data_IF_967874738382
#
_entry.id   IF_967874738382
#
_cell.length_a   1.000
_cell.length_b   1.000
_cell.length_c   1.000
_cell.angle_alpha   90.00
_cell.angle_beta   90.00
_cell.angle_gamma   90.00
#
_symmetry.space_group_name_H-M   'P 1'
#
loop_
_entity.id
_entity.type
_entity.pdbx_description
1 polymer ?
#
# COMPACT_ATOMS: atom_id res chain seq x y z
N UNK A 1 -22.48 -6.45 11.27
CA UNK A 1 -22.67 -6.38 9.96
C UNK A 1 -21.92 -5.14 9.30
N UNK A 2 -20.66 -4.60 10.82
CA UNK A 2 -19.66 -2.76 10.52
C UNK A 2 -19.47 -3.35 11.43
N UNK A 3 -18.38 -3.72 11.61
CA UNK A 3 -17.25 -3.75 12.75
C UNK A 3 -16.09 -4.53 11.98
N UNK A 4 -14.66 -4.08 11.89
CA UNK A 4 -13.64 -4.51 11.71
C UNK A 4 -11.99 -4.46 11.62
N UNK A 5 -12.17 -2.97 10.82
CA UNK A 5 -10.95 -2.35 10.75
C UNK A 5 -10.14 -1.74 12.08
N UNK A 6 -11.02 -1.15 12.89
CA UNK A 6 -10.49 -1.45 14.48
C UNK A 6 -10.26 -2.00 15.37
N UNK A 7 -10.61 -3.54 14.71
CA UNK A 7 -9.89 -4.50 15.85
C UNK A 7 -8.76 -5.15 15.47
N UNK A 8 -8.48 -4.94 13.87
CA UNK A 8 -7.07 -5.40 13.33
C UNK A 8 -6.23 -4.44 13.92
N UNK A 9 -6.45 -3.09 14.01
CA UNK A 9 -5.52 -2.17 14.31
C UNK A 9 -5.09 -2.48 16.00
N UNK A 10 -5.77 -2.97 17.22
CA UNK A 10 -5.61 -3.03 18.47
C UNK A 10 -5.02 -4.24 18.62
N UNK A 11 -5.03 -5.31 17.98
CA UNK A 11 -4.68 -6.79 17.98
C UNK A 11 -2.78 -6.68 17.83
N UNK A 12 -2.29 -6.20 17.46
CA UNK A 12 -1.03 -5.82 16.09
C UNK A 12 0.07 -5.27 17.82
N UNK A 13 -0.55 -4.69 18.63
CA UNK A 13 0.24 -4.01 19.96
C UNK A 13 1.55 -3.27 19.35
N UNK A 14 1.36 -2.31 18.32
CA UNK A 14 2.15 -1.78 17.95
C UNK A 14 3.13 -0.43 18.45
N UNK A 15 4.19 -0.66 19.03
CA UNK A 15 5.03 0.52 19.70
C UNK A 15 5.16 2.09 18.71
N UNK A 16 4.81 3.02 19.52
CA UNK A 16 4.85 4.31 18.85
C UNK A 16 6.39 4.95 18.02
N UNK A 17 6.65 4.60 17.17
CA UNK A 17 7.35 5.09 16.17
C UNK A 17 7.64 4.16 15.42
N UNK A 18 7.51 4.84 13.97
CA UNK A 18 7.45 3.41 12.59
C UNK A 18 8.63 3.72 11.55
N UNK A 19 10.03 3.76 12.02
CA UNK A 19 10.64 3.55 11.03
C UNK A 19 11.03 2.62 10.11
N UNK A 20 10.29 2.26 9.29
CA UNK A 20 10.48 1.26 8.06
C UNK A 20 10.64 -0.12 8.34
N UNK A 21 11.09 -0.30 9.67
CA UNK A 21 11.17 -1.93 9.73
C UNK A 21 9.91 -2.34 10.27
N UNK A 22 8.94 -2.08 11.00
CA UNK A 22 7.94 -2.13 11.55
C UNK A 22 6.87 -2.63 10.09
N UNK A 23 7.41 -1.56 9.26
CA UNK A 23 6.54 -1.60 7.73
C UNK A 23 6.87 -3.12 7.17
N UNK A 24 7.98 -3.20 6.85
CA UNK A 24 8.27 -4.39 6.03
C UNK A 24 8.06 -5.79 6.95
N UNK A 25 8.17 -6.03 8.38
CA UNK A 25 7.54 -7.08 8.94
C UNK A 25 6.15 -7.22 8.68
N UNK A 26 5.09 -6.23 8.56
CA UNK A 26 3.81 -6.16 8.48
C UNK A 26 3.36 -6.85 6.90
N UNK A 27 4.12 -6.18 6.31
CA UNK A 27 4.29 -6.65 4.92
C UNK A 27 4.58 -8.15 4.77
N UNK A 28 5.46 -8.43 5.40
CA UNK A 28 5.69 -9.69 5.77
C UNK A 28 4.90 -11.26 5.99
N UNK A 29 3.85 -10.61 7.05
CA UNK A 29 3.09 -11.11 7.86
C UNK A 29 1.79 -11.13 6.70
N UNK A 30 1.76 -10.55 5.78
CA UNK A 30 0.62 -10.21 4.42
C UNK A 30 1.36 -11.22 3.49
N UNK A 31 2.47 -11.96 3.46
CA UNK A 31 2.66 -12.97 2.49
C UNK A 31 3.60 -11.94 1.65
N UNK A 32 3.85 -10.49 1.77
CA UNK A 32 4.69 -9.74 0.74
C UNK A 32 6.27 -9.47 1.60
N UNK A 33 7.17 -10.24 1.42
CA UNK A 33 8.40 -9.53 1.90
C UNK A 33 8.94 -8.64 0.85
N UNK A 34 9.28 -7.46 1.34
CA UNK A 34 10.02 -6.52 0.93
C UNK A 34 11.28 -6.46 1.05
N UNK A 35 12.03 -6.30 -0.70
CA UNK A 35 13.56 -6.09 -0.14
C UNK A 35 14.04 -4.76 0.03
N UNK A 36 15.08 -4.67 0.33
CA UNK A 36 15.66 -3.36 0.60
C UNK A 36 15.31 -1.97 0.18
N UNK A 37 15.49 -2.47 -1.45
CA UNK A 37 15.20 -1.35 -2.60
C UNK A 37 13.55 -1.32 -2.58
N UNK A 38 12.60 -1.72 -2.30
CA UNK A 38 11.47 -1.93 -2.57
C UNK A 38 11.30 -1.19 -0.81
N UNK A 39 11.58 -1.19 0.28
CA UNK A 39 11.49 -0.45 1.27
C UNK A 39 11.73 1.20 1.02
N UNK A 40 13.27 1.22 0.55
CA UNK A 40 13.78 2.74 -0.08
C UNK A 40 13.04 3.32 -1.27
N UNK A 41 11.86 2.60 -2.06
CA UNK A 41 11.26 3.03 -2.85
C UNK A 41 9.83 3.44 -2.00
N UNK A 42 9.35 2.96 -1.14
CA UNK A 42 8.44 3.46 -0.46
C UNK A 42 8.63 4.74 0.47
N UNK A 43 9.98 4.93 0.67
CA UNK A 43 10.16 5.69 1.50
C UNK A 43 10.49 7.23 0.62
N UNK A 44 10.94 7.14 -0.39
CA UNK A 44 10.87 7.93 -1.45
C UNK A 44 9.89 8.54 -1.60
N UNK A 45 8.46 7.31 -2.12
CA UNK A 45 7.82 7.46 -2.61
C UNK A 45 6.61 8.47 -1.70
N UNK A 46 7.17 8.00 -0.07
CA UNK A 46 5.75 9.21 1.19
C UNK A 46 6.45 10.30 1.36
N UNK A 47 8.04 10.80 1.13
CA UNK A 47 8.35 12.25 0.87
C UNK A 47 7.92 12.95 -0.57
N UNK A 48 7.91 12.50 -1.38
CA UNK A 48 7.53 12.87 -2.46
C UNK A 48 6.05 13.28 -1.99
N UNK A 49 4.68 12.49 -1.60
CA UNK A 49 3.77 12.57 -1.31
C UNK A 49 3.54 13.93 -0.11
N UNK A 50 4.27 13.88 1.00
CA UNK A 50 4.13 14.72 1.92
C UNK A 50 4.99 16.04 1.26
N UNK A 51 5.88 16.14 0.42
CA UNK A 51 6.43 17.16 -0.60
C UNK A 51 5.12 18.00 -1.11
N UNK A 52 4.40 17.37 -2.30
CA UNK A 52 3.57 17.47 -3.16
C UNK A 52 1.66 17.69 -1.99
N UNK A 53 1.95 17.44 -1.18
CA UNK A 53 0.72 17.54 -0.61
C UNK A 53 0.74 19.01 0.34
N UNK A 54 1.79 19.32 0.09
CA UNK A 54 1.87 20.84 0.76
C UNK A 54 1.49 22.18 -0.03
N UNK A 55 1.61 21.72 -1.80
CA UNK A 55 0.88 22.72 -2.97
C UNK A 55 -0.46 22.08 -3.49
N UNK A 56 -0.74 20.63 -3.27
CA UNK A 56 -2.08 20.20 -3.83
C UNK A 56 -2.58 19.54 -2.88
N UNK A 57 -4.02 19.51 -2.52
CA UNK A 57 -4.47 18.39 -1.33
C UNK A 57 -4.92 17.21 -2.17
N UNK A 58 -3.38 16.34 -1.88
CA UNK A 58 -3.67 14.95 -3.47
C UNK A 58 -3.88 13.92 -1.90
N UNK A 59 -3.90 13.97 -0.37
CA UNK A 59 -4.42 13.30 0.21
C UNK A 59 -5.07 13.95 1.45
N UNK A 60 -5.54 13.12 2.65
CA UNK A 60 -6.21 13.79 3.82
C UNK A 60 -4.77 13.44 4.73
N UNK A 61 -3.53 12.47 4.33
CA UNK A 61 -2.94 12.47 5.13
C UNK A 61 -1.70 13.18 5.50
N UNK A 62 -1.15 13.72 7.04
CA UNK A 62 -0.24 14.55 6.92
C UNK A 62 1.34 14.48 7.01
N UNK A 63 1.30 13.28 7.80
CA UNK A 63 2.23 12.49 8.30
C UNK A 63 2.81 11.20 7.87
N UNK A 64 4.01 10.93 7.66
CA UNK A 64 4.95 9.83 7.62
C UNK A 64 3.90 8.51 8.05
N UNK A 65 4.15 8.44 9.45
CA UNK A 65 3.42 7.50 9.96
C UNK A 65 1.54 7.36 9.51
N UNK A 66 1.17 8.26 8.97
CA UNK A 66 -0.76 7.96 8.79
C UNK A 66 -0.44 7.57 7.47
N UNK A 67 0.60 7.86 6.76
CA UNK A 67 1.14 7.28 4.90
C UNK A 67 1.30 5.50 5.18
N UNK A 68 2.17 5.30 5.93
CA UNK A 68 2.95 4.12 6.15
C UNK A 68 1.61 3.26 6.62
N UNK A 69 0.54 4.01 7.55
CA UNK A 69 -0.68 2.57 7.85
C UNK A 69 -1.03 2.86 6.69
N UNK A 70 -2.06 3.75 6.45
CA UNK A 70 -3.05 3.98 5.91
C UNK A 70 -2.83 3.93 4.27
N UNK A 71 -1.86 4.31 3.77
CA UNK A 71 -2.01 4.74 2.35
C UNK A 71 -1.38 3.28 1.83
N UNK A 72 0.05 3.11 2.23
CA UNK A 72 0.85 1.68 2.27
C UNK A 72 0.38 0.35 2.50
N UNK A 73 0.07 0.05 4.11
CA UNK A 73 -0.28 -0.62 4.22
C UNK A 73 -1.33 -1.60 4.04
N UNK A 74 -2.49 -0.32 3.93
CA UNK A 74 -3.90 -1.12 3.23
C UNK A 74 -3.95 -1.45 2.42
N UNK A 75 -2.94 -0.78 1.25
CA UNK A 75 -3.05 -1.09 -0.22
C UNK A 75 -2.34 -2.19 -0.45
N UNK A 76 -1.14 -2.47 0.32
CA UNK A 76 -0.47 -4.16 0.70
C UNK A 76 -1.76 -5.29 0.85
N UNK A 77 -2.62 -4.87 2.05
CA UNK A 77 -3.47 -5.73 2.51
C UNK A 77 -4.58 -6.50 1.31
N UNK A 78 -4.55 -5.64 0.34
CA UNK A 78 -5.17 -6.42 -0.54
C UNK A 78 -4.53 -7.33 -1.69
N UNK A 79 -3.19 -7.60 -1.67
CA UNK A 79 -2.65 -8.60 -2.31
C UNK A 79 -2.98 -10.52 -1.60
N UNK A 80 -2.77 -10.43 -0.15
CA UNK A 80 -3.59 -11.47 0.23
C UNK A 80 -5.37 -11.91 -0.20
N UNK A 81 -5.88 -11.00 -0.50
CA UNK A 81 -7.56 -11.08 -0.31
C UNK A 81 -7.47 -11.24 -2.05
N UNK A 82 -6.93 -10.69 -2.92
CA UNK A 82 -6.86 -11.21 -4.62
C UNK A 82 -6.39 -12.29 -4.42
N UNK A 83 -5.40 -12.83 -3.59
CA UNK A 83 -4.71 -14.56 -4.03
C UNK A 83 -5.06 -15.21 -3.55
N UNK A 84 -5.97 -14.83 -2.59
CA UNK A 84 -7.07 -16.29 -2.12
C UNK A 84 -7.85 -15.81 -3.08
N UNK A 85 -8.50 -15.13 -3.58
CA UNK A 85 -9.61 -15.22 -4.65
C UNK A 85 -9.24 -16.07 -6.02
N UNK A 86 -7.93 -15.84 -6.35
CA UNK A 86 -7.43 -16.29 -7.58
C UNK A 86 -6.75 -17.89 -7.23
N UNK A 87 -7.18 -18.78 -6.05
CA UNK A 87 -6.67 -19.96 -5.49
C UNK A 87 -5.14 -19.61 -5.77
N UNK A 88 -4.55 -18.60 -5.85
CA UNK A 88 -2.98 -18.26 -5.22
C UNK A 88 -2.16 -18.34 -4.42
N UNK A 89 -0.82 -18.33 -4.09
CA UNK A 89 -0.32 -17.47 -3.12
C UNK A 89 0.23 -16.40 -3.45
N UNK A 90 0.18 -15.28 -2.06
CA UNK A 90 0.75 -14.47 -2.22
C UNK A 90 1.70 -13.48 -3.64
N UNK A 91 2.90 -14.48 -3.40
CA UNK A 91 4.21 -14.58 -4.24
C UNK A 91 3.53 -15.05 -5.84
N UNK A 92 2.77 -15.78 -5.98
CA UNK A 92 2.55 -16.44 -7.12
C UNK A 92 1.63 -15.31 -7.83
N UNK A 93 0.54 -14.97 -7.48
CA UNK A 93 -0.38 -13.82 -7.92
C UNK A 93 1.10 -12.55 -8.46
N UNK A 94 1.66 -12.24 -7.56
CA UNK A 94 2.69 -10.72 -7.90
C UNK A 94 3.63 -11.10 -9.13
N UNK A 95 3.65 -12.24 -9.44
CA UNK A 95 4.64 -13.27 -10.36
C UNK A 95 4.14 -13.30 -11.58
N UNK A 96 2.82 -13.18 -11.92
CA UNK A 96 2.13 -13.34 -12.84
C UNK A 96 1.34 -11.76 -13.33
N UNK A 97 1.10 -11.66 -14.91
CA UNK A 97 0.91 -10.58 -15.66
C UNK A 97 -0.80 -10.63 -15.45
N UNK A 98 -1.30 -8.95 -14.71
CA UNK A 98 -2.51 -9.07 -14.34
C UNK A 98 -2.88 -7.67 -14.96
N UNK A 99 -3.93 -7.08 -15.05
CA UNK A 99 -4.60 -5.92 -15.50
C UNK A 99 -5.63 -5.24 -14.70
N UNK A 100 -4.88 -3.99 -14.23
CA UNK A 100 -6.11 -3.46 -13.11
C UNK A 100 -6.20 -1.77 -13.50
N UNK A 101 -7.66 -1.56 -13.20
CA UNK A 101 -7.94 0.32 -13.36
C UNK A 101 -7.80 0.45 -11.98
N UNK A 102 -7.36 1.80 -11.76
CA UNK A 102 -7.62 2.54 -10.29
C UNK A 102 -8.40 3.44 -10.83
N UNK A 103 -9.68 3.93 -9.99
CA UNK A 103 -10.49 4.66 -10.41
C UNK A 103 -10.64 5.74 -9.41
N UNK A 104 -10.30 7.05 -9.40
CA UNK A 104 -10.54 8.23 -8.19
C UNK A 104 -8.72 7.95 -7.69
N UNK A 105 -7.84 7.64 -8.58
CA UNK A 105 -6.07 7.42 -7.99
C UNK A 105 -5.71 8.38 -6.98
N UNK A 106 -6.24 9.76 -7.55
CA UNK A 106 -5.46 10.62 -6.38
C UNK A 106 -4.42 10.53 -5.98
N UNK A 107 -3.73 10.90 -4.70
CA UNK A 107 -2.57 10.59 -4.75
C UNK A 107 -1.57 9.35 -5.25
N UNK A 108 -2.15 8.21 -5.56
CA UNK A 108 -2.08 7.15 -6.33
C UNK A 108 -1.96 5.96 -5.39
N UNK A 109 -3.29 5.84 -4.67
CA UNK A 109 -3.68 4.35 -3.86
C UNK A 109 -4.71 4.00 -4.21
N UNK A 110 -4.50 2.69 -4.55
CA UNK A 110 -3.98 1.58 -4.32
C UNK A 110 -3.08 1.32 -4.92
N UNK A 111 -2.67 1.56 -5.99
CA UNK A 111 -1.81 1.16 -7.34
C UNK A 111 -0.51 1.64 -7.01
N UNK A 112 -0.01 2.67 -6.90
CA UNK A 112 1.09 2.76 -6.68
C UNK A 112 2.08 2.04 -5.94
N UNK A 113 1.30 1.85 -3.91
CA UNK A 113 1.86 0.70 -3.37
C UNK A 113 1.76 -0.57 -4.12
N UNK A 114 0.33 -0.66 -5.04
CA UNK A 114 0.56 -2.49 -5.27
C UNK A 114 1.90 -2.46 -6.71
N UNK A 115 2.18 -1.47 -7.35
CA UNK A 115 3.22 -1.33 -8.75
C UNK A 115 4.12 -1.85 -7.79
N UNK A 116 4.94 -1.19 -6.40
CA UNK A 116 6.01 -1.30 -5.97
C UNK A 116 6.72 -2.83 -5.83
N UNK A 117 5.73 -3.76 -5.53
CA UNK A 117 5.73 -4.99 -5.50
C UNK A 117 4.86 -6.06 -5.78
N UNK A 118 4.37 -5.45 -7.39
CA UNK A 118 4.22 -6.43 -8.22
C UNK A 118 4.25 -5.91 -9.36
N UNK A 119 5.20 -6.03 -9.99
CA UNK A 119 6.18 -5.30 -11.30
C UNK A 119 5.20 -5.97 -12.88
N UNK A 120 4.46 -7.23 -12.55
CA UNK A 120 3.65 -7.70 -13.32
C UNK A 120 2.63 -7.25 -13.36
N UNK A 121 1.84 -6.18 -12.73
CA UNK A 121 0.99 -5.82 -12.97
C UNK A 121 0.69 -4.24 -13.33
N UNK A 122 -0.15 -4.58 -14.84
CA UNK A 122 -0.61 -3.40 -15.58
C UNK A 122 -1.82 -2.67 -15.09
N UNK A 123 -1.13 -1.10 -14.42
CA UNK A 123 -2.28 -0.46 -13.88
C UNK A 123 -2.61 0.78 -15.16
N UNK A 124 -4.04 0.85 -15.12
CA UNK A 124 -4.46 2.00 -15.69
C UNK A 124 -5.19 2.88 -14.62
N UNK A 125 -4.59 4.04 -14.30
CA UNK A 125 -4.90 5.29 -13.65
C UNK A 125 -5.82 6.02 -14.17
N UNK A 126 -7.06 6.10 -13.27
CA UNK A 126 -8.06 6.77 -14.27
C UNK A 126 -8.66 8.52 -13.07
N UNK A 127 -8.03 9.09 -13.39
CA UNK A 127 -8.68 10.42 -12.25
C UNK A 127 -9.85 11.06 -13.18
N UNK A 128 -10.83 11.62 -12.41
CA UNK A 128 -11.68 12.79 -13.33
C UNK A 128 -10.84 14.22 -13.09
N UNK A 129 -11.25 14.82 -14.28
CA UNK A 129 -10.87 16.58 -14.25
C UNK A 129 -11.78 17.00 -13.53
N UNK A 130 -11.02 17.62 -12.58
CA UNK A 130 -12.70 18.53 -12.10
C UNK A 130 -12.74 19.81 -12.22
#
# INVERSE_FOLDING_TARGET
MYNDLNTISQSLNLPFSMPWQPFARHAREMGVPLTPAQVDLFRRYTQLLLDANRCVNLTALRDEDALIAKFHLDALALIPVIARHAGLAPAALCAQAWRAADVGSGGGAPAMPLAMVWPELRYTLIESIA
#
